data_IF_378151881976
#
_entry.id   IF_378151881976
#
_cell.length_a   1.000
_cell.length_b   1.000
_cell.length_c   1.000
_cell.angle_alpha   90.00
_cell.angle_beta   90.00
_cell.angle_gamma   90.00
#
_symmetry.space_group_name_H-M   'P 1'
#
loop_
_entity.id
_entity.type
_entity.pdbx_description
1 polymer ?
#
# COMPACT_ATOMS: atom_id res chain seq x y z
N UNK A 1 -5.99 -4.75 1.86
CA UNK A 1 -6.26 -5.47 0.81
C UNK A 1 -4.41 -6.45 0.73
N UNK A 2 -4.42 -7.68 0.92
CA UNK A 2 -3.43 -8.76 0.49
C UNK A 2 -3.81 -8.88 -1.19
N UNK A 3 -2.78 -9.47 -1.98
CA UNK A 3 -3.29 -9.93 -2.85
C UNK A 3 -4.22 -11.35 -2.68
N UNK A 4 -5.17 -11.42 -3.85
CA UNK A 4 -6.46 -12.44 -3.20
C UNK A 4 -5.09 -13.99 -3.32
N UNK A 5 -4.78 -14.73 -1.94
CA UNK A 5 -4.17 -15.68 -1.79
C UNK A 5 -5.25 -16.98 -1.09
N UNK A 6 -5.62 -18.13 -2.47
CA UNK A 6 -5.83 -18.91 -2.39
C UNK A 6 -5.40 -19.62 -1.46
N UNK A 7 -6.17 -20.38 -0.08
CA UNK A 7 -5.82 -21.20 0.83
C UNK A 7 -4.61 -22.26 0.49
N UNK A 8 -4.83 -22.74 -0.29
CA UNK A 8 -3.96 -24.04 -1.15
C UNK A 8 -2.59 -23.45 -1.78
N UNK A 9 -2.26 -22.36 -2.23
CA UNK A 9 -1.24 -21.70 -2.53
C UNK A 9 -0.50 -20.39 -1.16
N UNK A 10 -1.23 -20.47 -0.38
CA UNK A 10 -0.84 -19.51 1.16
C UNK A 10 0.37 -19.77 1.75
N UNK A 11 0.87 -20.97 1.54
CA UNK A 11 2.30 -21.43 2.07
C UNK A 11 3.41 -20.92 1.24
N UNK A 12 3.39 -21.31 0.08
CA UNK A 12 3.72 -21.11 -1.40
C UNK A 12 3.87 -19.93 -1.41
N UNK A 13 2.93 -18.85 -1.73
CA UNK A 13 3.06 -17.46 -1.87
C UNK A 13 4.04 -16.82 -0.81
N UNK A 14 3.69 -17.17 0.63
CA UNK A 14 4.36 -16.92 1.64
C UNK A 14 6.24 -16.75 1.55
N UNK A 15 6.40 -17.94 0.94
CA UNK A 15 7.70 -18.63 0.44
C UNK A 15 8.17 -18.06 -0.69
N UNK A 16 7.70 -17.39 -1.67
CA UNK A 16 8.10 -16.79 -3.15
C UNK A 16 9.47 -15.52 -2.58
N UNK A 17 10.44 -15.48 -3.36
CA UNK A 17 11.78 -14.92 -3.64
C UNK A 17 12.23 -15.34 -2.27
N UNK A 18 12.39 -16.75 -2.09
CA UNK A 18 13.27 -17.26 -1.02
C UNK A 18 12.87 -16.93 0.48
N UNK A 19 11.58 -16.38 0.46
CA UNK A 19 11.25 -15.79 2.34
C UNK A 19 10.95 -17.14 2.70
N UNK A 20 11.14 -17.07 3.91
CA UNK A 20 10.86 -17.71 5.04
C UNK A 20 9.34 -17.14 5.86
N UNK A 21 8.55 -18.23 6.13
CA UNK A 21 7.34 -17.54 6.54
C UNK A 21 7.87 -18.13 8.42
N UNK A 22 7.18 -17.42 9.18
CA UNK A 22 7.38 -17.57 10.70
C UNK A 22 5.83 -17.13 11.25
N UNK A 23 5.44 -18.13 12.25
CA UNK A 23 4.23 -17.66 13.06
C UNK A 23 4.81 -17.29 14.33
N UNK A 24 3.99 -16.10 14.55
CA UNK A 24 3.80 -15.75 15.68
C UNK A 24 3.01 -16.51 17.29
N UNK A 25 3.60 -16.72 18.00
CA UNK A 25 2.64 -17.34 19.21
C UNK A 25 2.98 -17.08 20.40
N UNK A 26 1.41 -16.71 21.21
CA UNK A 26 1.58 -16.17 22.25
C UNK A 26 0.68 -17.46 23.27
N UNK A 27 1.56 -17.82 23.92
CA UNK A 27 0.64 -18.51 25.06
C UNK A 27 0.18 -20.03 24.04
N UNK A 28 1.38 -20.48 23.35
CA UNK A 28 0.63 -21.38 22.35
C UNK A 28 -0.73 -21.05 21.25
N UNK A 29 -1.65 -19.78 21.38
CA UNK A 29 -2.03 -19.50 20.38
C UNK A 29 -1.39 -18.54 19.42
N UNK A 30 -1.91 -18.92 17.85
CA UNK A 30 -1.32 -18.17 16.86
C UNK A 30 -1.96 -16.53 17.20
N UNK A 31 -0.72 -15.41 16.71
CA UNK A 31 -1.39 -14.06 17.05
C UNK A 31 -0.76 -13.51 16.18
N UNK A 32 -0.38 -14.18 14.38
CA UNK A 32 -0.12 -13.58 13.44
C UNK A 32 0.81 -14.22 12.50
N UNK A 33 1.75 -13.91 11.28
CA UNK A 33 2.87 -14.35 11.03
C UNK A 33 3.78 -13.14 10.71
N UNK A 34 5.16 -13.73 10.52
CA UNK A 34 6.38 -12.92 9.38
C UNK A 34 6.47 -13.50 8.34
N UNK A 35 6.92 -12.56 7.14
CA UNK A 35 7.44 -13.23 5.99
C UNK A 35 9.13 -12.30 5.84
N UNK A 36 9.78 -13.15 5.94
CA UNK A 36 11.53 -12.87 6.43
C UNK A 36 11.76 -12.74 5.04
N UNK A 37 12.77 -12.34 4.61
CA UNK A 37 13.95 -11.95 3.77
C UNK A 37 15.20 -12.32 4.30
N UNK A 38 15.25 -12.84 5.33
CA UNK A 38 16.91 -12.99 6.31
C UNK A 38 16.37 -12.21 7.81
N UNK A 39 17.24 -12.41 8.52
CA UNK A 39 16.94 -12.05 10.25
C UNK A 39 16.19 -10.67 10.47
N UNK A 40 17.54 -9.92 9.54
CA UNK A 40 17.78 -8.34 9.75
C UNK A 40 16.55 -8.15 8.78
N UNK A 41 15.78 -8.33 8.18
CA UNK A 41 14.48 -8.05 7.40
C UNK A 41 13.68 -8.81 7.22
N UNK A 42 12.34 -8.10 7.46
CA UNK A 42 10.59 -8.72 7.14
C UNK A 42 9.76 -8.31 6.06
N UNK A 43 9.84 -8.51 5.64
CA UNK A 43 8.94 -8.32 4.11
C UNK A 43 7.68 -8.02 4.30
N UNK A 44 7.20 -8.62 5.08
CA UNK A 44 5.56 -9.13 5.87
C UNK A 44 5.65 -9.10 7.09
N UNK A 45 4.46 -8.18 7.99
CA UNK A 45 4.34 -8.53 9.54
C UNK A 45 3.15 -8.41 9.50
N UNK A 46 1.98 -9.85 9.92
CA UNK A 46 0.47 -9.41 9.71
C UNK A 46 0.68 -9.72 11.45
N UNK A 47 -0.53 -8.93 12.71
CA UNK A 47 -0.46 -9.48 13.90
C UNK A 47 -2.10 -8.86 13.97
N UNK A 48 -2.69 -10.05 15.08
CA UNK A 48 -3.79 -9.90 15.40
C UNK A 48 -4.11 -8.36 16.34
N UNK A 49 -3.36 -8.48 16.85
CA UNK A 49 -3.22 -6.55 17.55
C UNK A 49 -1.93 -6.29 17.43
N UNK A 50 -1.83 -4.84 17.04
CA UNK A 50 -0.96 -3.74 17.10
C UNK A 50 0.00 -3.51 18.24
N UNK A 51 -0.95 -3.51 19.53
CA UNK A 51 0.20 -3.95 20.78
C UNK A 51 1.15 -4.96 20.56
N UNK A 52 0.88 -5.84 19.46
CA UNK A 52 2.26 -7.05 19.68
C UNK A 52 3.42 -6.78 18.91
N UNK A 53 3.22 -5.20 18.30
CA UNK A 53 4.95 -5.22 17.62
C UNK A 53 5.74 -5.07 18.33
N UNK A 54 5.56 -4.54 19.05
CA UNK A 54 7.03 -4.15 20.06
C UNK A 54 7.80 -5.52 20.70
N UNK A 55 6.78 -5.98 21.82
CA UNK A 55 7.20 -7.41 22.25
C UNK A 55 7.52 -8.54 20.85
N UNK A 56 7.04 -8.58 19.77
CA UNK A 56 7.23 -9.01 18.35
C UNK A 56 8.60 -9.04 18.14
N UNK A 57 9.01 -8.00 17.77
CA UNK A 57 10.31 -7.53 17.43
C UNK A 57 11.41 -7.65 18.40
N UNK A 58 10.97 -7.47 19.49
CA UNK A 58 11.85 -7.57 21.02
C UNK A 58 12.57 -9.31 20.99
N UNK A 59 11.34 -10.29 20.66
CA UNK A 59 11.40 -11.86 20.48
C UNK A 59 12.61 -11.70 19.24
N UNK A 60 11.96 -11.18 18.14
CA UNK A 60 13.22 -11.72 17.15
C UNK A 60 14.49 -10.94 17.15
N UNK A 61 14.84 -9.77 17.41
CA UNK A 61 15.91 -9.83 18.15
C UNK A 61 16.59 -10.40 18.92
N UNK A 62 16.33 -11.28 20.23
CA UNK A 62 16.60 -12.19 20.90
C UNK A 62 16.84 -13.41 20.21
N UNK A 63 15.79 -13.60 19.28
CA UNK A 63 16.28 -14.87 18.50
C UNK A 63 17.14 -15.24 17.66
N UNK A 64 17.37 -13.89 16.90
CA UNK A 64 18.31 -13.80 15.91
C UNK A 64 19.57 -13.09 15.89
N UNK A 65 19.76 -12.73 17.45
CA UNK A 65 21.09 -12.10 17.91
C UNK A 65 21.43 -10.86 17.07
N UNK A 66 20.73 -10.50 16.46
CA UNK A 66 20.64 -9.08 14.98
C UNK A 66 20.83 -7.88 15.84
N UNK A 67 21.18 -6.80 16.18
CA UNK A 67 21.25 -5.37 16.07
C UNK A 67 20.41 -3.70 15.05
N UNK A 68 20.01 -4.76 14.21
CA UNK A 68 19.02 -3.74 13.12
C UNK A 68 18.00 -5.18 12.48
N UNK A 69 17.05 -4.19 12.25
CA UNK A 69 15.58 -4.84 11.51
C UNK A 69 15.36 -3.56 10.83
N UNK A 70 15.21 -4.04 9.78
CA UNK A 70 13.91 -3.42 8.74
C UNK A 70 13.05 -3.96 8.44
N UNK A 71 11.48 -3.66 8.78
CA UNK A 71 10.41 -4.06 8.29
C UNK A 71 9.56 -3.13 7.08
N UNK A 72 9.13 -3.92 6.27
CA UNK A 72 8.27 -3.41 5.21
C UNK A 72 7.17 -3.66 5.52
N UNK A 73 6.60 -2.60 5.08
CA UNK A 73 4.34 -2.06 5.29
C UNK A 73 4.03 -1.29 4.55
N UNK A 74 2.74 -1.57 4.65
CA UNK A 74 1.75 -0.36 3.57
C UNK A 74 2.08 1.28 4.27
N UNK A 75 1.93 2.02 3.71
CA UNK A 75 2.18 3.52 4.00
C UNK A 75 0.49 3.69 4.65
N UNK A 76 -0.79 2.84 3.86
CA UNK A 76 -1.57 3.08 4.32
C UNK A 76 -1.95 2.43 6.00
N UNK A 77 -1.21 1.87 6.19
CA UNK A 77 -1.58 0.94 8.39
C UNK A 77 -1.17 1.72 8.88
N UNK A 78 -2.01 3.04 9.01
CA UNK A 78 -1.68 3.63 10.05
C UNK A 78 -1.37 3.18 11.61
N UNK A 79 -2.09 1.70 12.00
CA UNK A 79 -1.68 1.39 13.18
C UNK A 79 -0.20 0.86 13.59
N UNK A 80 -0.43 0.10 12.30
CA UNK A 80 1.22 -0.51 12.19
C UNK A 80 2.51 0.34 11.81
N UNK A 81 2.27 1.52 11.57
CA UNK A 81 2.94 2.51 11.14
C UNK A 81 3.61 3.24 12.40
N UNK A 82 2.21 3.62 13.12
CA UNK A 82 2.55 4.44 14.60
C UNK A 82 3.93 3.93 15.65
N UNK A 83 3.22 2.20 15.34
CA UNK A 83 3.47 1.28 16.69
C UNK A 83 5.05 1.34 16.21
N UNK A 84 5.62 0.97 15.22
CA UNK A 84 6.87 1.42 14.65
C UNK A 84 7.55 2.59 14.74
N UNK A 85 7.30 3.47 14.23
CA UNK A 85 7.65 4.89 14.04
C UNK A 85 8.19 5.31 16.23
N UNK A 86 7.51 4.83 16.96
CA UNK A 86 7.63 4.97 18.39
C UNK A 86 8.79 4.45 18.34
N UNK A 87 9.53 3.74 18.29
CA UNK A 87 10.79 3.49 18.42
C UNK A 87 11.88 3.35 17.42
N UNK A 88 11.71 3.05 16.20
CA UNK A 88 12.19 2.94 15.21
C UNK A 88 13.32 4.36 14.59
N UNK A 89 14.66 4.11 14.16
CA UNK A 89 15.32 5.56 13.96
C UNK A 89 15.27 5.99 12.87
N UNK A 90 14.82 5.73 11.73
CA UNK A 90 14.15 6.10 10.28
C UNK A 90 13.56 5.60 9.97
N UNK A 91 12.85 6.05 8.43
CA UNK A 91 11.78 5.47 7.66
C UNK A 91 12.34 5.82 6.44
N UNK A 92 12.08 4.97 5.39
CA UNK A 92 12.10 5.51 3.93
C UNK A 92 10.99 5.23 2.94
N UNK A 93 10.92 5.97 1.93
CA UNK A 93 9.72 5.61 1.66
C UNK A 93 9.88 5.21 -0.21
N UNK A 94 10.19 4.07 -0.81
CA UNK A 94 10.63 3.49 -2.08
C UNK A 94 9.50 3.13 -3.07
N UNK A 95 9.46 3.07 -4.20
CA UNK A 95 9.15 2.50 -4.87
C UNK A 95 9.09 0.97 -5.24
N UNK A 96 7.46 0.44 -4.51
CA UNK A 96 7.97 -1.06 -4.19
C UNK A 96 7.63 -2.20 -5.30
N UNK A 97 7.00 -1.88 -6.74
CA UNK A 97 6.82 -2.55 -7.72
C UNK A 97 6.51 -1.48 -8.87
N UNK A 98 6.60 -1.95 -9.93
CA UNK A 98 6.04 -1.89 -10.86
C UNK A 98 4.84 -2.51 -11.86
N UNK A 99 3.84 -1.31 -12.20
CA UNK A 99 2.78 -1.98 -12.36
C UNK A 99 2.18 -1.07 -13.36
N UNK A 100 1.07 -1.45 -14.00
CA UNK A 100 0.19 -0.90 -15.44
C UNK A 100 -0.78 -1.05 -15.02
N UNK A 101 -1.22 0.16 -15.18
CA UNK A 101 -3.03 0.62 -14.49
C UNK A 101 -3.80 -0.45 -16.76
N UNK A 102 -4.12 -1.10 -16.48
CA UNK A 102 -5.06 -1.34 -17.78
C UNK A 102 -6.22 -0.73 -17.96
N UNK A 103 -7.27 -0.89 -16.56
CA UNK A 103 -8.61 -0.08 -16.35
C UNK A 103 -8.16 0.81 -15.03
N UNK A 104 -8.30 2.00 -15.59
CA UNK A 104 -8.18 3.31 -14.93
C UNK A 104 -9.19 3.75 -14.35
N UNK A 105 -10.80 3.35 -14.57
CA UNK A 105 -11.92 3.29 -13.83
C UNK A 105 -12.19 2.31 -12.61
N UNK A 106 -11.46 1.35 -12.87
CA UNK A 106 -11.96 0.21 -11.76
C UNK A 106 -10.46 0.60 -10.65
N UNK A 107 -8.91 0.78 -10.89
CA UNK A 107 -8.11 1.23 -10.22
C UNK A 107 -8.42 2.80 -9.64
N UNK A 108 -9.40 3.47 -9.81
CA UNK A 108 -9.29 4.61 -8.99
C UNK A 108 -10.66 4.45 -7.91
N UNK A 109 -11.37 3.64 -8.19
CA UNK A 109 -12.76 3.03 -7.57
C UNK A 109 -12.01 2.35 -6.50
N UNK A 110 -11.50 1.26 -6.51
CA UNK A 110 -10.74 0.46 -5.49
C UNK A 110 -9.76 1.18 -4.50
N UNK A 111 -9.19 2.45 -5.14
CA UNK A 111 -7.81 2.66 -4.64
C UNK A 111 -8.67 4.27 -4.00
N UNK A 112 -9.50 4.53 -4.32
CA UNK A 112 -10.19 5.85 -3.63
C UNK A 112 -10.86 5.03 -2.19
N UNK A 113 -11.37 4.27 -2.94
CA UNK A 113 -12.28 3.65 -1.63
C UNK A 113 -11.34 3.44 -0.45
N UNK A 114 -10.19 2.76 -0.88
CA UNK A 114 -9.43 2.16 0.22
C UNK A 114 -8.71 3.37 1.15
N UNK A 115 -8.07 4.74 0.20
CA UNK A 115 -8.46 6.22 0.91
C UNK A 115 -9.20 6.48 2.22
N UNK A 116 -10.12 6.56 1.40
CA UNK A 116 -11.85 6.68 2.17
C UNK A 116 -11.41 5.77 4.28
N UNK A 117 -11.14 4.54 3.97
CA UNK A 117 -11.12 3.76 4.63
C UNK A 117 -9.99 3.91 5.50
N UNK A 118 -8.77 4.14 4.86
CA UNK A 118 -7.61 4.30 5.68
C UNK A 118 -7.15 5.61 6.18
N UNK A 119 -7.15 6.39 5.48
CA UNK A 119 -6.24 7.88 5.23
C UNK A 119 -7.57 8.69 5.69
N UNK A 120 -8.86 8.74 5.33
CA UNK A 120 -9.75 9.77 4.83
C UNK A 120 -9.66 10.13 3.82
N UNK A 121 -10.78 11.14 3.16
CA UNK A 121 -10.90 11.77 1.55
C UNK A 121 -12.18 13.03 1.74
N UNK A 122 -11.40 13.78 1.23
CA UNK A 122 -12.07 15.21 1.19
C UNK A 122 -13.03 14.86 0.26
N UNK A 123 -14.09 16.55 0.48
CA UNK A 123 -15.04 16.14 -1.04
C UNK A 123 -14.37 16.92 -2.20
N UNK A 124 -14.94 16.79 -2.96
CA UNK A 124 -14.46 17.23 -4.20
C UNK A 124 -14.35 16.48 -5.53
N UNK A 125 -14.45 17.13 -6.94
CA UNK A 125 -14.12 16.98 -8.33
C UNK A 125 -13.13 16.75 -8.71
N UNK A 126 -12.19 15.58 -10.27
CA UNK A 126 -11.19 15.89 -10.69
C UNK A 126 -11.98 15.31 -12.40
N UNK A 127 -11.61 15.92 -13.50
CA UNK A 127 -11.70 15.20 -14.49
C UNK A 127 -10.50 14.71 -15.10
N UNK A 128 -10.16 13.79 -15.43
CA UNK A 128 -8.93 12.83 -15.96
C UNK A 128 -9.06 12.56 -17.14
N UNK A 129 -7.87 12.22 -18.31
CA UNK A 129 -7.68 11.97 -18.96
C UNK A 129 -6.30 10.85 -19.55
N UNK A 130 -6.41 9.75 -19.89
CA UNK A 130 -5.26 8.54 -19.87
C UNK A 130 -5.06 8.52 -21.25
N UNK A 131 -3.76 8.87 -21.52
CA UNK A 131 -3.71 8.50 -23.04
C UNK A 131 -4.86 9.00 -24.04
N UNK A 132 -5.28 8.40 -24.89
CA UNK A 132 -6.73 8.76 -25.59
C UNK A 132 -7.94 7.96 -25.12
N UNK A 133 -7.91 7.40 -24.14
CA UNK A 133 -8.98 6.79 -23.27
C UNK A 133 -10.15 7.88 -23.03
N UNK A 134 -11.29 7.08 -22.94
CA UNK A 134 -12.45 8.19 -22.69
C UNK A 134 -12.29 9.03 -21.53
N UNK A 135 -12.46 10.49 -21.27
CA UNK A 135 -12.21 10.91 -19.64
C UNK A 135 -13.55 10.45 -18.69
N UNK A 136 -12.58 10.49 -17.42
CA UNK A 136 -13.18 10.25 -16.18
C UNK A 136 -12.99 11.25 -15.49
N UNK A 137 -14.36 11.00 -14.51
CA UNK A 137 -14.65 11.96 -13.80
C UNK A 137 -15.12 11.43 -12.55
N UNK A 138 -14.16 11.55 -11.33
CA UNK A 138 -14.20 11.38 -10.28
C UNK A 138 -14.65 12.46 -8.85
N UNK A 139 -15.40 12.07 -8.28
CA UNK A 139 -16.30 13.12 -7.26
C UNK A 139 -15.98 12.10 -5.98
N UNK A 140 -16.20 12.91 -5.21
CA UNK A 140 -16.17 12.74 -3.68
C UNK A 140 -17.45 13.64 -3.25
N UNK A 141 -18.60 13.20 -2.63
CA UNK A 141 -19.46 13.76 -2.28
C UNK A 141 -20.46 13.38 -0.80
N UNK A 142 -20.10 14.09 0.29
CA UNK A 142 -20.53 13.42 1.30
C UNK A 142 -19.95 12.11 1.89
N UNK A 143 -19.14 11.69 1.75
CA UNK A 143 -17.90 10.56 1.65
C UNK A 143 -18.05 9.31 0.64
N UNK A 144 -19.28 9.97 -0.58
CA UNK A 144 -19.77 8.79 -1.44
C UNK A 144 -18.17 9.16 -2.73
N UNK A 145 -18.21 8.14 -3.04
CA UNK A 145 -17.60 7.85 -4.53
C UNK A 145 -18.23 7.82 -5.46
N UNK A 146 -17.95 8.07 -6.66
CA UNK A 146 -18.24 7.68 -7.73
C UNK A 146 -16.77 8.37 -8.82
N UNK A 147 -17.19 7.11 -9.83
CA UNK A 147 -16.09 7.09 -11.00
C UNK A 147 -17.04 6.80 -12.32
N UNK A 148 -16.91 8.12 -12.88
CA UNK A 148 -17.63 7.51 -14.29
C UNK A 148 -16.94 7.51 -15.57
N UNK A 149 -16.86 7.80 -16.82
CA UNK A 149 -16.87 7.93 -17.96
C UNK A 149 -18.15 9.39 -18.19
N UNK A 150 -17.09 10.39 -18.94
CA UNK A 150 -17.63 11.87 -18.97
C UNK A 150 -17.52 12.26 -20.23
N UNK A 151 -18.13 13.18 -21.09
CA UNK A 151 -17.64 14.25 -22.19
C UNK A 151 -16.96 15.24 -21.98
N UNK A 152 -17.38 15.72 -20.62
CA UNK A 152 -16.38 16.90 -19.67
C UNK A 152 -14.88 17.30 -20.60
N UNK A 153 -14.40 18.61 -20.65
CA UNK A 153 -13.20 18.66 -20.85
C UNK A 153 -12.17 18.41 -20.22
N UNK A 154 -11.14 16.91 -20.16
CA UNK A 154 -10.61 16.95 -18.88
C UNK A 154 -9.45 17.87 -18.57
N UNK A 155 -9.09 17.93 -16.98
CA UNK A 155 -7.93 19.50 -16.40
C UNK A 155 -7.29 18.67 -16.26
N UNK A 156 -7.49 17.43 -16.26
CA UNK A 156 -5.80 16.83 -16.50
C UNK A 156 -5.51 15.45 -17.37
N UNK A 157 -4.81 15.67 -18.75
CA UNK A 157 -4.98 14.97 -19.70
C UNK A 157 -3.40 14.45 -19.97
N UNK A 158 -2.78 13.21 -19.63
CA UNK A 158 -1.66 12.84 -18.96
C UNK A 158 -1.37 11.00 -19.90
N UNK A 159 0.13 11.12 -20.62
CA UNK A 159 0.05 9.47 -20.73
C UNK A 159 0.14 8.79 -19.37
N UNK A 160 -0.25 7.79 -20.04
CA UNK A 160 0.17 6.69 -18.99
C UNK A 160 1.13 6.17 -17.55
N UNK A 161 1.98 6.62 -18.51
CA UNK A 161 3.22 6.53 -17.27
C UNK A 161 3.39 7.77 -16.19
N UNK A 162 3.06 8.99 -17.27
CA UNK A 162 2.71 10.33 -15.99
C UNK A 162 1.10 10.01 -15.04
N UNK A 163 0.53 9.56 -15.55
CA UNK A 163 -0.93 10.02 -14.88
C UNK A 163 -0.61 8.54 -13.86
N UNK A 164 0.31 7.26 -13.70
CA UNK A 164 0.54 6.53 -12.80
C UNK A 164 1.45 7.17 -12.08
N UNK A 165 2.53 8.04 -12.35
CA UNK A 165 3.48 8.53 -11.38
C UNK A 165 2.58 9.86 -10.76
N UNK A 166 1.35 10.38 -11.28
CA UNK A 166 0.76 11.57 -10.65
C UNK A 166 -0.35 10.85 -9.72
N UNK A 167 -0.86 9.36 -10.19
CA UNK A 167 -1.60 8.68 -8.79
C UNK A 167 -1.03 8.40 -8.17
N UNK A 168 -0.12 7.88 -8.06
CA UNK A 168 0.76 6.80 -7.56
C UNK A 168 1.97 7.31 -6.41
N UNK A 169 2.72 8.28 -6.67
CA UNK A 169 3.84 8.73 -6.89
C UNK A 169 3.92 9.53 -5.54
N UNK A 170 5.09 8.87 -4.79
CA UNK A 170 5.70 9.47 -3.45
C UNK A 170 6.59 10.94 -3.62
N UNK A 171 6.75 11.08 -4.60
CA UNK A 171 7.87 11.84 -5.13
C UNK A 171 7.74 12.87 -6.15
N UNK A 172 8.62 13.88 -5.40
CA UNK A 172 8.59 15.08 -6.53
C UNK A 172 9.13 15.59 -7.68
N UNK A 173 9.87 14.39 -7.91
CA UNK A 173 10.75 14.57 -9.21
C UNK A 173 10.12 13.81 -10.50
N UNK A 174 9.11 13.42 -10.48
CA UNK A 174 7.87 12.76 -11.33
C UNK A 174 6.99 12.75 -11.29
N UNK A 175 6.54 14.08 -10.12
CA UNK A 175 5.20 14.58 -10.47
C UNK A 175 4.76 15.42 -11.27
N UNK A 176 3.61 15.50 -12.79
CA UNK A 176 3.66 16.49 -13.39
C UNK A 176 2.98 17.50 -13.06
N UNK A 177 3.05 18.91 -13.61
CA UNK A 177 2.27 19.64 -12.73
C UNK A 177 0.81 19.94 -13.70
N UNK A 178 -0.26 19.02 -12.49
CA UNK A 178 -1.19 18.82 -12.61
C UNK A 178 -1.32 18.83 -11.01
N UNK A 179 -3.11 19.09 -10.90
CA UNK A 179 -3.38 19.24 -9.11
C UNK A 179 -4.73 18.56 -9.51
N UNK A 180 -4.60 17.97 -8.31
CA UNK A 180 -5.91 16.85 -7.67
C UNK A 180 -6.03 17.64 -6.36
N UNK A 181 -7.60 17.61 -5.98
CA UNK A 181 -8.12 18.27 -4.73
C UNK A 181 -7.27 17.51 -3.59
N UNK A 182 -7.18 18.29 -2.61
CA UNK A 182 -6.40 18.38 -1.56
C UNK A 182 -6.78 16.94 -0.89
N UNK A 183 -5.32 16.27 -0.45
CA UNK A 183 -5.30 15.55 0.19
C UNK A 183 -5.69 14.02 -0.29
N UNK A 184 -5.87 13.92 -2.21
CA UNK A 184 -6.61 12.92 -2.50
C UNK A 184 -5.56 11.82 -3.55
N UNK A 185 -4.08 12.53 -2.95
CA UNK A 185 -2.72 12.02 -3.87
C UNK A 185 -2.05 11.99 -2.67
N UNK A 186 -1.13 11.03 -2.51
CA UNK A 186 -0.73 9.97 -3.64
C UNK A 186 -1.70 9.00 -3.34
N UNK A 187 -2.25 7.91 -4.17
CA UNK A 187 -3.19 7.14 -3.99
C UNK A 187 -3.02 5.74 -3.22
N UNK A 188 -3.60 5.29 -2.40
CA UNK A 188 -3.04 3.99 -1.22
C UNK A 188 -2.62 2.49 -2.52
N UNK A 189 -1.60 2.68 -2.66
CA UNK A 189 -0.90 0.88 -3.49
C UNK A 189 0.06 0.67 -2.54
N UNK A 190 -0.06 -0.46 -2.41
CA UNK A 190 1.18 -1.83 -1.80
C UNK A 190 0.77 -3.20 -2.26
N UNK A 191 2.05 -4.02 -2.52
CA UNK A 191 1.76 -5.09 -2.35
C UNK A 191 3.28 -6.19 -2.01
N UNK A 192 3.15 -6.76 -1.03
CA UNK A 192 4.11 -7.49 -0.12
C UNK A 192 5.11 -7.90 -1.44
N UNK A 193 6.50 -8.08 -1.47
CA UNK A 193 7.05 -9.05 -2.17
C UNK A 193 6.37 -10.50 -2.43
N UNK A 194 5.95 -11.00 -1.20
CA UNK A 194 5.52 -12.40 -1.38
C UNK A 194 4.69 -12.56 -2.47
N UNK A 195 4.00 -11.51 -3.04
CA UNK A 195 2.91 -10.95 -3.52
C UNK A 195 3.11 -10.65 -5.21
N UNK A 196 4.47 -10.57 -5.76
CA UNK A 196 5.02 -10.14 -6.92
C UNK A 196 5.18 -11.55 -7.28
N UNK A 197 5.02 -11.67 -8.39
CA UNK A 197 4.54 -12.96 -9.50
C UNK A 197 5.95 -12.66 -10.54
#
# INVERSE_FOLDING_TARGET
>A
MTGGRPREDFEIILSSWNCTPYIVKKDGEVKGYIVSNGPEGIGEMTLSCSCLVKPVIKAWFERFGIRRLSVVCASYDAKLNRELASFSESYNLTAGFHARVVNLKNVLEATMALKKETLGLKDGEMVLQMDEEKPLIVKVENGEISVSETDAEPAIKLDRLTMQQFLFGYNRFTSPDAKAPEGWLPLPLHLYSADHF
#
